data_IF_600869250446
#
_entry.id   IF_600869250446
#
_cell.length_a   1.000
_cell.length_b   1.000
_cell.length_c   1.000
_cell.angle_alpha   90.00
_cell.angle_beta   90.00
_cell.angle_gamma   90.00
#
_symmetry.space_group_name_H-M   'P 1'
#
loop_
_entity.id
_entity.type
_entity.pdbx_description
1 polymer ?
#
# COMPACT_ATOMS: atom_id res chain seq x y z
N UNK A 1 -0.91 -3.61 14.97
CA UNK A 1 -0.46 -3.80 13.36
C UNK A 1 -0.29 -2.60 12.72
N UNK A 2 -0.73 -1.73 13.19
CA UNK A 2 -0.59 -0.29 12.57
C UNK A 2 1.02 0.12 12.71
N UNK A 3 1.95 -0.09 13.81
CA UNK A 3 3.53 -0.02 14.26
C UNK A 3 4.01 -0.49 12.79
N UNK A 4 3.86 -2.12 12.89
CA UNK A 4 4.43 -3.34 12.26
C UNK A 4 4.44 -2.79 10.58
N UNK A 5 2.87 -2.49 10.34
CA UNK A 5 2.70 -2.19 8.70
C UNK A 5 3.90 -0.77 8.48
N UNK A 6 3.57 0.30 9.51
CA UNK A 6 4.28 1.50 8.97
C UNK A 6 6.05 1.74 9.18
N UNK A 7 6.42 0.86 9.57
CA UNK A 7 7.88 0.67 9.85
C UNK A 7 7.99 -0.06 8.58
N UNK A 8 7.46 -1.71 8.18
CA UNK A 8 7.93 -2.30 6.42
C UNK A 8 7.39 -1.68 5.82
N UNK A 9 6.51 -0.39 5.33
CA UNK A 9 6.40 0.75 4.70
C UNK A 9 7.68 1.97 4.59
N UNK A 10 7.98 2.11 5.47
CA UNK A 10 9.44 3.14 5.79
C UNK A 10 10.60 2.39 5.43
N UNK A 11 11.27 1.47 6.09
CA UNK A 11 12.12 0.60 5.47
C UNK A 11 11.91 0.12 4.35
N UNK A 12 11.14 -0.37 3.60
CA UNK A 12 11.33 -0.75 2.42
C UNK A 12 11.03 0.54 1.51
N UNK A 13 10.65 1.81 1.21
CA UNK A 13 10.33 2.88 0.77
C UNK A 13 12.05 3.45 1.01
N UNK A 14 12.67 3.53 2.05
CA UNK A 14 14.16 3.91 2.14
C UNK A 14 15.21 2.77 1.13
N UNK A 15 14.68 1.68 1.63
CA UNK A 15 15.82 0.60 1.06
C UNK A 15 15.38 0.39 -0.16
N UNK A 16 14.51 0.87 -1.21
CA UNK A 16 14.49 0.71 -2.67
C UNK A 16 14.81 2.16 -3.10
N UNK A 17 14.77 3.33 -2.75
CA UNK A 17 15.64 4.29 -2.71
C UNK A 17 16.87 4.30 -2.98
N UNK A 18 17.73 4.00 -2.04
CA UNK A 18 18.58 3.56 -1.79
C UNK A 18 19.20 2.41 -2.99
N UNK A 19 18.65 1.23 -3.43
CA UNK A 19 18.91 0.03 -4.05
C UNK A 19 18.83 0.94 -5.49
N UNK A 20 18.56 1.84 -6.25
CA UNK A 20 17.28 1.81 -7.07
C UNK A 20 17.02 3.18 -7.16
N UNK A 21 18.04 4.26 -7.21
CA UNK A 21 17.97 5.47 -7.36
C UNK A 21 17.42 6.11 -8.94
N UNK A 22 17.62 4.98 -9.49
CA UNK A 22 16.95 5.32 -11.17
C UNK A 22 15.20 5.79 -10.95
N UNK A 23 14.44 4.71 -9.87
CA UNK A 23 13.16 5.21 -10.12
C UNK A 23 12.68 6.41 -8.75
N UNK A 24 13.48 6.92 -8.16
CA UNK A 24 13.20 8.48 -7.55
C UNK A 24 12.59 9.19 -7.96
N UNK A 25 12.09 9.46 -9.10
CA UNK A 25 11.00 10.07 -9.54
C UNK A 25 9.90 9.71 -10.47
N UNK A 26 9.86 8.21 -9.80
CA UNK A 26 8.66 7.83 -10.39
C UNK A 26 7.22 7.54 -9.26
N UNK A 27 7.47 8.32 -8.22
CA UNK A 27 6.74 8.25 -7.27
C UNK A 27 5.64 9.27 -7.28
N UNK A 28 4.20 8.62 -7.44
CA UNK A 28 3.25 9.63 -7.31
C UNK A 28 3.43 10.19 -5.93
N UNK A 29 3.46 11.92 -6.02
CA UNK A 29 3.62 12.69 -4.94
C UNK A 29 5.37 12.56 -4.10
N UNK A 30 6.13 12.06 -4.77
CA UNK A 30 6.71 11.69 -4.26
C UNK A 30 7.19 10.28 -2.47
N UNK A 31 5.91 9.67 -2.58
CA UNK A 31 5.17 8.22 -1.70
C UNK A 31 5.81 7.36 -2.39
N UNK A 32 5.96 6.05 -1.87
CA UNK A 32 6.25 4.88 -2.91
C UNK A 32 4.66 3.89 -1.88
N UNK A 33 4.56 4.00 -1.07
CA UNK A 33 3.43 3.46 -0.86
C UNK A 33 1.71 4.60 -0.53
N UNK A 34 0.66 4.14 -0.68
CA UNK A 34 -0.39 4.66 -0.32
C UNK A 34 -0.25 4.94 1.60
N UNK A 35 -0.80 5.66 1.99
CA UNK A 35 -1.11 6.11 3.43
C UNK A 35 -1.89 4.49 4.09
N UNK A 36 -3.14 3.82 3.07
CA UNK A 36 -3.99 3.16 3.65
C UNK A 36 -2.89 1.64 3.70
N UNK A 37 -3.67 0.92 4.25
CA UNK A 37 -3.07 -0.89 4.33
C UNK A 37 -4.52 -1.61 5.33
N UNK A 38 -4.18 -2.85 4.67
CA UNK A 38 -5.08 -3.80 5.04
C UNK A 38 -4.50 -4.87 5.35
N UNK A 39 -4.69 -5.36 6.59
CA UNK A 39 -4.12 -6.63 7.35
C UNK A 39 -5.38 -7.29 7.77
N UNK A 40 -5.29 -8.59 7.49
CA UNK A 40 -6.64 -9.91 7.88
C UNK A 40 -5.27 -10.92 8.38
N UNK A 41 -6.27 -11.18 9.37
CA UNK A 41 -5.63 -13.34 9.83
C UNK A 41 -6.21 -14.20 8.70
N UNK A 42 -5.12 -14.77 8.25
CA UNK A 42 -5.67 -15.92 7.00
C UNK A 42 -5.84 -17.11 7.95
N UNK A 43 -6.58 -17.02 8.54
CA UNK A 43 -7.86 -18.36 8.72
C UNK A 43 -8.82 -18.36 7.78
N UNK A 44 -9.00 -19.29 6.92
CA UNK A 44 -10.12 -19.67 6.23
C UNK A 44 -10.60 -19.61 4.56
N UNK A 45 -10.72 -18.38 4.47
CA UNK A 45 -11.40 -17.69 3.22
C UNK A 45 -10.57 -16.77 2.40
N UNK A 46 -9.52 -16.45 1.97
CA UNK A 46 -8.78 -15.20 1.84
C UNK A 46 -8.89 -14.22 0.60
N UNK A 47 -9.35 -14.84 -0.46
CA UNK A 47 -10.01 -14.46 -1.80
C UNK A 47 -10.73 -13.08 -2.25
N UNK A 48 -12.32 -13.54 -1.21
CA UNK A 48 -13.32 -12.78 -1.56
C UNK A 48 -13.00 -11.34 -0.89
N UNK A 49 -12.37 -11.42 0.77
CA UNK A 49 -12.05 -10.30 1.01
C UNK A 49 -10.59 -9.44 0.56
N UNK A 50 -9.93 -9.80 -0.10
CA UNK A 50 -9.14 -9.30 -0.99
C UNK A 50 -9.29 -8.88 -2.37
N UNK A 51 -10.35 -9.32 -2.86
CA UNK A 51 -11.37 -8.68 -4.40
C UNK A 51 -12.20 -7.71 -3.74
N UNK A 52 -13.10 -7.81 -2.73
CA UNK A 52 -13.66 -6.77 -2.02
C UNK A 52 -13.09 -5.29 -1.33
N UNK A 53 -11.98 -5.40 -0.90
CA UNK A 53 -11.20 -4.16 -0.17
C UNK A 53 -10.44 -3.72 -2.03
N UNK A 54 -9.77 -4.02 -2.63
CA UNK A 54 -9.84 -3.75 -4.09
C UNK A 54 -10.71 -3.07 -4.95
N UNK A 55 -11.68 -3.71 -4.50
CA UNK A 55 -13.01 -2.86 -5.14
C UNK A 55 -13.16 -1.76 -4.40
N UNK A 56 -13.36 -1.27 -3.45
CA UNK A 56 -13.81 -0.63 -2.40
C UNK A 56 -12.96 0.55 -2.62
N UNK A 57 -11.77 0.22 -2.52
CA UNK A 57 -10.40 1.65 -2.79
C UNK A 57 -10.72 1.64 -4.34
N UNK A 58 -10.74 1.07 -5.24
CA UNK A 58 -11.01 1.91 -6.42
C UNK A 58 -12.53 2.97 -6.46
N UNK A 59 -13.43 2.27 -6.14
CA UNK A 59 -14.34 3.22 -6.35
C UNK A 59 -14.43 4.54 -5.66
N UNK A 60 -13.54 4.79 -3.99
CA UNK A 60 -13.86 5.78 -3.54
C UNK A 60 -12.07 6.56 -4.35
N UNK A 61 -11.86 6.24 -5.02
CA UNK A 61 -10.90 7.12 -5.97
C UNK A 61 -11.47 7.43 -7.27
N UNK A 62 -12.36 7.02 -7.64
CA UNK A 62 -13.32 8.20 -8.58
C UNK A 62 -14.68 8.93 -8.48
N UNK A 63 -14.90 9.34 -6.71
CA UNK A 63 -15.53 10.12 -6.40
C UNK A 63 -15.13 11.30 -6.44
N UNK A 64 -15.67 12.37 -7.92
CA UNK A 64 -14.89 13.55 -7.74
C UNK A 64 -15.68 14.34 -6.30
N UNK A 65 -15.10 15.60 -6.46
CA UNK A 65 -15.82 16.37 -5.18
C UNK A 65 -16.86 17.01 -5.28
#
# INVERSE_FOLDING_TARGET
MSKLVNSLKGVSSRLLREARPEVAGRYFKGVLWSPSYFAVSCGGALLDIVWQYVETQRSRASSPP
#
